data_IF_272078745837
#
_entry.id   IF_272078745837
#
_cell.length_a   1.000
_cell.length_b   1.000
_cell.length_c   1.000
_cell.angle_alpha   90.00
_cell.angle_beta   90.00
_cell.angle_gamma   90.00
#
_symmetry.space_group_name_H-M   'P 1'
#
loop_
_entity.id
_entity.type
_entity.pdbx_description
1 polymer ?
#
# COMPACT_ATOMS: atom_id res chain seq x y z
N UNK A 1 14.90 -15.77 9.71
CA UNK A 1 14.98 -15.81 8.56
C UNK A 1 13.53 -15.74 7.82
N UNK A 2 13.09 -14.85 7.42
CA UNK A 2 11.41 -14.43 6.00
C UNK A 2 12.09 -15.38 5.11
N UNK A 3 10.90 -16.53 5.15
CA UNK A 3 10.90 -17.07 3.94
C UNK A 3 9.59 -16.61 2.99
N UNK A 4 10.08 -15.61 2.23
CA UNK A 4 8.97 -14.65 1.70
C UNK A 4 9.03 -15.52 0.12
N UNK A 5 8.05 -16.26 0.50
CA UNK A 5 7.48 -17.09 -1.17
C UNK A 5 7.09 -16.18 -2.15
N UNK A 6 7.46 -16.47 -3.04
CA UNK A 6 7.84 -15.71 -4.32
C UNK A 6 6.34 -15.29 -4.48
N UNK A 7 6.11 -14.17 -5.09
CA UNK A 7 4.60 -13.67 -5.48
C UNK A 7 4.29 -14.70 -6.68
N UNK A 8 2.99 -14.96 -6.27
CA UNK A 8 2.65 -16.10 -7.95
C UNK A 8 1.53 -15.21 -7.97
N UNK A 9 1.65 -15.13 -9.31
CA UNK A 9 1.35 -14.29 -10.52
C UNK A 9 -0.28 -14.03 -10.21
N UNK A 10 -1.03 -13.20 -9.88
CA UNK A 10 -2.49 -12.99 -9.47
C UNK A 10 -3.10 -13.43 -10.57
N UNK A 11 -4.30 -13.74 -9.86
CA UNK A 11 -5.83 -14.28 -10.91
C UNK A 11 -6.15 -13.17 -11.26
N UNK A 12 -6.86 -13.56 -12.70
CA UNK A 12 -7.35 -12.30 -12.72
C UNK A 12 -8.35 -11.18 -12.15
N UNK A 13 -8.96 -12.40 -11.25
CA UNK A 13 -9.93 -11.76 -10.07
C UNK A 13 -9.17 -10.74 -9.09
N UNK A 14 -7.68 -11.56 -8.49
CA UNK A 14 -6.73 -10.82 -7.84
C UNK A 14 -6.58 -9.46 -8.38
N UNK A 15 -6.10 -9.23 -9.36
CA UNK A 15 -5.72 -8.21 -10.01
C UNK A 15 -6.61 -7.34 -10.24
N UNK A 16 -8.17 -7.34 -10.64
CA UNK A 16 -8.97 -6.47 -10.70
C UNK A 16 -9.75 -5.88 -9.35
N UNK A 17 -9.31 -6.61 -8.29
CA UNK A 17 -9.35 -6.71 -6.81
C UNK A 17 -8.55 -5.70 -6.13
N UNK A 18 -7.27 -5.64 -6.64
CA UNK A 18 -6.43 -5.01 -6.22
C UNK A 18 -5.99 -3.39 -7.32
N UNK A 19 -6.53 -3.88 -8.81
CA UNK A 19 -6.75 -2.55 -9.10
C UNK A 19 -7.73 -1.61 -8.45
N UNK A 20 -9.01 -2.02 -7.87
CA UNK A 20 -10.13 -1.19 -7.02
C UNK A 20 -9.61 -0.80 -6.20
N UNK A 21 -8.66 -1.35 -5.50
CA UNK A 21 -7.91 -1.15 -4.09
C UNK A 21 -7.41 0.38 -4.29
N UNK A 22 -5.83 0.50 -5.35
CA UNK A 22 -5.64 1.54 -5.64
C UNK A 22 -6.03 2.48 -5.91
N UNK A 23 -7.41 2.47 -7.03
CA UNK A 23 -8.27 3.12 -7.49
C UNK A 23 -8.77 4.13 -6.53
N UNK A 24 -9.29 3.29 -5.33
CA UNK A 24 -9.92 4.22 -4.18
C UNK A 24 -8.69 4.67 -3.27
N UNK A 25 -7.59 4.16 -3.11
CA UNK A 25 -6.61 4.73 -2.44
C UNK A 25 -6.29 6.04 -2.87
N UNK A 26 -6.61 5.94 -4.25
CA UNK A 26 -6.12 7.22 -5.15
C UNK A 26 -6.83 8.34 -4.74
N UNK A 27 -8.46 7.59 -4.35
CA UNK A 27 -9.63 8.74 -3.80
C UNK A 27 -9.42 9.43 -2.61
N UNK A 28 -8.75 8.23 -1.96
CA UNK A 28 -8.44 8.71 -0.64
C UNK A 28 -7.49 9.49 0.08
N UNK A 29 -6.16 9.26 -1.17
CA UNK A 29 -5.13 10.24 -0.74
C UNK A 29 -5.41 11.60 -1.64
N UNK A 30 -6.40 11.89 -2.76
CA UNK A 30 -6.22 13.12 -3.02
C UNK A 30 -5.49 13.63 -4.58
N UNK A 31 -5.46 14.56 -4.48
CA UNK A 31 -4.31 15.03 -5.32
C UNK A 31 -2.95 15.22 -4.76
N UNK A 32 -2.69 14.96 -3.25
CA UNK A 32 -1.64 14.82 -2.92
C UNK A 32 0.12 13.97 -3.38
N UNK A 33 -1.02 12.76 -4.13
CA UNK A 33 -0.07 12.58 -4.60
C UNK A 33 -0.43 11.00 -5.54
N UNK A 34 0.13 10.67 -6.71
CA UNK A 34 -0.27 9.88 -7.16
C UNK A 34 0.13 8.24 -6.80
N UNK A 35 -0.86 7.41 -6.91
CA UNK A 35 -0.66 6.07 -6.67
C UNK A 35 -0.54 5.17 -7.44
N UNK A 36 0.73 5.21 -7.82
CA UNK A 36 1.73 4.21 -9.00
C UNK A 36 0.80 2.31 -8.90
N UNK A 37 1.08 1.63 -7.95
CA UNK A 37 1.17 0.66 -7.47
C UNK A 37 0.57 0.29 -6.43
N UNK A 38 -0.39 -0.72 -6.27
CA UNK A 38 -0.53 -1.95 -5.11
C UNK A 38 -0.28 -3.09 -5.11
N UNK A 39 0.50 -3.41 -4.23
CA UNK A 39 1.44 -5.42 -4.57
C UNK A 39 0.39 -5.95 -2.80
N UNK A 40 0.05 -7.11 -3.51
CA UNK A 40 0.24 -8.21 -1.94
C UNK A 40 0.79 -8.98 -2.16
N UNK A 41 1.21 -9.02 -1.31
CA UNK A 41 2.53 -10.31 -0.38
C UNK A 41 2.22 -10.40 0.90
N UNK A 42 2.27 -12.16 0.42
CA UNK A 42 1.19 -13.23 1.36
C UNK A 42 3.17 -13.94 2.62
N UNK A 43 2.84 -13.59 3.91
CA UNK A 43 4.04 -13.95 4.39
C UNK A 43 3.49 -14.87 5.38
N UNK A 44 4.64 -15.70 6.41
CA UNK A 44 4.81 -16.58 7.58
C UNK A 44 5.09 -15.80 8.26
N UNK A 45 4.66 -14.71 9.29
CA UNK A 45 5.69 -14.56 10.73
C UNK A 45 5.93 -14.94 11.74
N UNK A 46 7.00 -15.01 12.22
CA UNK A 46 8.12 -15.93 13.37
C UNK A 46 6.88 -16.46 14.47
N UNK A 47 5.66 -16.12 14.33
CA UNK A 47 4.56 -16.64 15.04
C UNK A 47 3.90 -17.39 14.64
N UNK A 48 4.11 -17.81 13.04
CA UNK A 48 3.38 -18.86 12.51
C UNK A 48 2.07 -18.62 11.80
N UNK A 49 1.90 -17.35 12.21
CA UNK A 49 0.87 -16.26 11.62
C UNK A 49 0.71 -15.96 10.42
N UNK A 50 0.33 -16.60 9.44
CA UNK A 50 0.09 -16.51 8.23
C UNK A 50 -0.54 -14.51 8.06
N UNK A 51 0.11 -13.61 7.19
CA UNK A 51 -0.51 -12.55 6.96
C UNK A 51 -0.19 -11.75 6.11
N UNK A 52 -1.38 -11.19 5.42
CA UNK A 52 -1.34 -10.43 4.35
C UNK A 52 -0.94 -9.35 4.03
N UNK A 53 0.30 -8.60 3.48
CA UNK A 53 0.45 -7.40 3.45
C UNK A 53 0.25 -6.63 2.09
N UNK A 54 -0.01 -5.39 2.14
CA UNK A 54 -0.36 -4.56 1.15
C UNK A 54 0.72 -3.51 0.86
N UNK A 55 1.41 -3.51 0.32
CA UNK A 55 2.57 -2.62 -0.29
C UNK A 55 2.05 -1.74 -1.38
N UNK A 56 2.08 -0.08 -1.06
CA UNK A 56 1.68 0.98 -2.11
C UNK A 56 3.05 2.01 -2.11
N UNK A 57 3.12 2.18 -3.68
CA UNK A 57 4.12 3.21 -3.88
C UNK A 57 3.13 4.11 -4.83
N UNK A 58 3.75 5.46 -4.04
CA UNK A 58 2.91 6.51 -4.32
C UNK A 58 4.38 7.55 -4.63
N UNK A 59 3.56 8.74 -5.74
CA UNK A 59 4.73 9.63 -6.15
C UNK A 59 3.94 10.89 -5.75
N UNK A 60 4.42 12.19 -4.67
CA UNK A 60 4.16 13.24 -4.61
C UNK A 60 5.07 13.94 -5.11
N UNK A 61 5.08 14.91 -6.33
CA UNK A 61 6.56 16.03 -7.08
C UNK A 61 7.33 14.57 -7.72
N UNK A 62 8.29 14.96 -6.97
CA UNK A 62 9.64 14.41 -7.76
C UNK A 62 9.78 13.46 -6.49
N UNK A 63 9.12 12.99 -5.48
CA UNK A 63 9.55 12.09 -4.74
C UNK A 63 8.60 10.68 -4.70
N UNK A 64 9.40 9.29 -4.87
CA UNK A 64 8.85 8.42 -4.53
C UNK A 64 8.60 7.68 -3.14
N UNK A 65 7.33 7.50 -2.90
CA UNK A 65 7.38 6.48 -1.47
C UNK A 65 6.46 5.45 -1.14
N UNK A 66 6.73 4.60 -0.01
CA UNK A 66 6.61 3.50 -0.21
C UNK A 66 5.69 2.86 1.13
N UNK A 67 4.22 2.80 1.01
CA UNK A 67 3.52 2.37 2.08
C UNK A 67 3.50 0.83 2.10
N UNK A 68 3.83 0.57 3.71
CA UNK A 68 3.28 -0.44 4.67
C UNK A 68 1.99 -0.71 5.04
N UNK A 69 1.72 -1.93 4.97
CA UNK A 69 0.45 -2.24 6.15
C UNK A 69 -0.01 -3.68 5.91
N UNK A 70 0.16 -4.45 7.17
CA UNK A 70 -0.63 -5.75 7.57
C UNK A 70 -1.71 -6.23 8.10
N UNK A 71 -2.10 -7.28 7.41
CA UNK A 71 -3.80 -7.85 8.44
C UNK A 71 -3.75 -9.19 8.54
N UNK A 72 -4.70 -9.74 8.94
CA UNK A 72 -4.80 -11.43 8.62
C UNK A 72 -5.64 -11.23 7.99
N UNK A 73 -6.83 -10.67 7.17
CA UNK A 73 -6.95 -10.57 5.91
C UNK A 73 -7.01 -9.05 5.39
N UNK A 74 -6.72 -9.05 3.43
CA UNK A 74 -6.87 -8.22 2.63
C UNK A 74 -7.75 -6.94 3.08
N UNK A 75 -8.70 -7.24 3.40
CA UNK A 75 -9.29 -6.07 3.99
C UNK A 75 -8.77 -5.36 5.41
N UNK A 76 -8.43 -6.47 6.02
CA UNK A 76 -7.45 -5.70 7.71
C UNK A 76 -6.57 -4.99 7.05
N UNK A 77 -5.47 -5.66 5.80
CA UNK A 77 -4.24 -4.57 5.57
C UNK A 77 -4.65 -3.27 4.85
N UNK A 78 -5.78 -3.25 3.95
CA UNK A 78 -6.36 -2.34 3.26
C UNK A 78 -6.67 -1.65 4.28
N UNK A 79 -7.54 -1.62 5.23
CA UNK A 79 -8.38 -0.50 6.24
C UNK A 79 -6.65 -0.15 7.01
N UNK A 80 -5.51 -0.96 7.30
CA UNK A 80 -4.67 -0.06 8.02
C UNK A 80 -3.54 0.45 7.02
N UNK A 81 -3.44 0.52 5.69
CA UNK A 81 -2.76 0.97 4.49
C UNK A 81 -3.28 2.67 4.79
N UNK A 82 -4.61 2.49 4.39
CA UNK A 82 -5.98 3.60 4.56
C UNK A 82 -5.53 4.81 5.23
N UNK A 83 -5.43 4.10 6.55
CA UNK A 83 -4.79 4.57 7.75
C UNK A 83 -3.45 5.65 7.61
N UNK A 84 -2.66 4.69 7.56
CA UNK A 84 -1.23 5.15 7.01
C UNK A 84 -0.97 6.48 6.41
N UNK A 85 -1.83 5.87 4.96
CA UNK A 85 -1.95 6.81 3.94
C UNK A 85 -2.41 8.19 4.36
N UNK A 86 -3.62 8.49 5.28
CA UNK A 86 -3.54 9.72 5.82
C UNK A 86 -2.86 10.46 6.44
N UNK A 87 -1.94 9.60 7.26
CA UNK A 87 -1.00 10.14 8.36
C UNK A 87 0.12 11.30 7.13
N UNK A 88 0.24 10.19 6.35
CA UNK A 88 1.34 10.79 5.46
C UNK A 88 1.21 11.54 4.14
N UNK A 89 0.03 11.79 3.98
CA UNK A 89 -0.96 12.86 3.17
C UNK A 89 -0.54 14.21 4.09
N UNK A 90 -0.36 14.74 5.25
CA UNK A 90 0.28 15.91 5.99
C UNK A 90 1.79 16.03 5.92
N UNK A 91 2.73 14.79 6.19
CA UNK A 91 4.06 14.59 5.54
C UNK A 91 4.05 14.99 4.31
N UNK A 92 3.71 14.87 3.34
CA UNK A 92 4.13 14.74 2.40
C UNK A 92 3.32 16.48 1.75
N UNK A 93 2.53 16.82 1.99
CA UNK A 93 2.11 18.50 1.45
C UNK A 93 2.67 19.71 2.56
N UNK A 94 3.41 18.71 3.53
CA UNK A 94 4.30 20.02 4.09
C UNK A 94 5.29 20.09 3.27
N UNK A 95 6.15 18.71 2.75
CA UNK A 95 7.17 18.60 2.33
C UNK A 95 7.23 20.07 0.93
N UNK A 96 5.76 19.52 0.52
CA UNK A 96 5.95 20.46 -0.88
C UNK A 96 5.85 21.65 -0.64
N UNK A 97 5.06 22.30 0.41
CA UNK A 97 5.22 23.55 1.15
C UNK A 97 6.76 24.05 1.59
N UNK A 98 7.44 23.29 1.85
CA UNK A 98 9.04 23.78 2.71
C UNK A 98 9.86 23.79 1.12
N UNK A 99 9.76 22.60 0.30
CA UNK A 99 10.25 22.95 -0.99
C UNK A 99 10.02 23.55 -2.18
N UNK A 100 8.55 24.66 -1.76
CA UNK A 100 8.59 25.62 -2.84
C UNK A 100 9.22 27.10 -2.44
#
# INVERSE_FOLDING_TARGET
>A
MSDTRAASVPTEAEAAFLGFLRDDLQRQIGGVADVLTIEQQIGTYETGIERVTLVASCRAGDHERTFEASGGTVIEAYGALVRRAAAEKLAIAFTDLVDA
#
